data_IF_214769340587
#
_entry.id   IF_214769340587
#
_cell.length_a   1.000
_cell.length_b   1.000
_cell.length_c   1.000
_cell.angle_alpha   90.00
_cell.angle_beta   90.00
_cell.angle_gamma   90.00
#
_symmetry.space_group_name_H-M   'P 1'
#
loop_
_entity.id
_entity.type
_entity.pdbx_description
1 polymer ?
#
# COMPACT_ATOMS: atom_id res chain seq x y z
N UNK A 1 3.12 -14.50 24.28
CA UNK A 1 2.94 -14.30 22.98
C UNK A 1 2.71 -13.41 22.06
N UNK A 2 2.68 -12.04 22.18
CA UNK A 2 2.98 -10.79 21.79
C UNK A 2 4.98 -10.80 21.22
N UNK A 3 5.73 -11.82 21.99
CA UNK A 3 7.41 -11.94 22.05
C UNK A 3 7.17 -12.50 20.54
N UNK A 4 6.21 -13.91 20.36
CA UNK A 4 6.71 -14.49 19.21
C UNK A 4 6.21 -13.91 17.84
N UNK A 5 5.15 -12.89 17.72
CA UNK A 5 4.78 -12.12 16.96
C UNK A 5 5.97 -11.16 16.45
N UNK A 6 6.66 -10.44 17.78
CA UNK A 6 7.67 -9.70 16.93
C UNK A 6 9.01 -10.83 16.66
N UNK A 7 9.25 -11.65 17.12
CA UNK A 7 10.33 -13.00 16.56
C UNK A 7 10.72 -13.26 15.32
N UNK A 8 9.25 -12.89 14.74
CA UNK A 8 9.19 -13.11 12.95
C UNK A 8 9.32 -12.13 12.46
N UNK A 9 9.68 -10.85 13.18
CA UNK A 9 10.08 -9.11 12.33
C UNK A 9 11.62 -9.30 12.27
N UNK A 10 12.13 -9.99 12.47
CA UNK A 10 13.10 -10.97 12.12
C UNK A 10 14.09 -10.75 10.15
N UNK A 11 13.49 -9.37 9.77
CA UNK A 11 14.66 -9.04 8.43
C UNK A 11 13.86 -7.53 8.64
N UNK A 12 15.42 -6.77 8.61
CA UNK A 12 15.42 -5.26 7.73
C UNK A 12 14.65 -5.40 6.62
N UNK A 13 13.62 -4.24 6.66
CA UNK A 13 13.36 -3.21 5.58
C UNK A 13 11.91 -2.90 5.15
N UNK A 14 10.88 -2.77 6.23
CA UNK A 14 9.77 -2.37 6.58
C UNK A 14 9.60 -0.90 5.70
N UNK A 15 10.74 0.00 5.81
CA UNK A 15 10.54 1.68 5.76
C UNK A 15 11.17 1.86 4.33
N UNK A 16 11.60 1.14 3.37
CA UNK A 16 12.85 1.36 2.67
C UNK A 16 12.26 1.20 1.07
N UNK A 17 11.45 1.99 0.04
CA UNK A 17 11.32 1.34 -1.18
C UNK A 17 12.35 0.25 -1.71
N UNK A 18 13.56 0.07 -1.32
CA UNK A 18 14.40 -0.60 -2.08
C UNK A 18 14.05 -2.32 -2.37
N UNK A 19 13.68 -2.24 -1.15
CA UNK A 19 13.40 -3.83 -0.84
C UNK A 19 11.98 -4.08 -1.46
N UNK A 20 10.83 -3.24 -1.28
CA UNK A 20 9.86 -3.75 -1.57
C UNK A 20 9.94 -3.87 -3.11
N UNK A 21 10.50 -3.14 -3.82
CA UNK A 21 10.43 -3.06 -5.18
C UNK A 21 11.40 -4.74 -5.84
N UNK A 22 12.68 -4.84 -4.97
CA UNK A 22 13.47 -6.28 -5.07
C UNK A 22 12.52 -7.32 -4.65
N UNK A 23 11.82 -7.39 -3.57
CA UNK A 23 10.58 -8.43 -3.20
C UNK A 23 9.51 -8.82 -4.48
N UNK A 24 9.00 -7.48 -4.60
CA UNK A 24 7.94 -7.30 -6.22
C UNK A 24 8.36 -8.11 -7.49
N UNK A 25 9.71 -7.50 -7.99
CA UNK A 25 10.44 -7.57 -9.20
C UNK A 25 11.27 -9.23 -9.19
N UNK A 26 11.59 -9.65 -8.28
CA UNK A 26 12.68 -10.69 -8.18
C UNK A 26 12.06 -11.94 -6.91
N UNK A 27 10.99 -11.51 -6.26
CA UNK A 27 11.27 -12.83 -5.34
C UNK A 27 11.68 -12.43 -4.34
N UNK A 28 12.84 -11.93 -4.27
CA UNK A 28 13.87 -12.02 -3.22
C UNK A 28 14.60 -10.41 -3.32
N UNK A 29 15.15 -10.67 -2.26
CA UNK A 29 15.96 -9.52 -1.83
C UNK A 29 17.27 -10.06 -2.06
N UNK A 30 17.75 -10.40 -3.32
CA UNK A 30 18.88 -11.44 -3.55
C UNK A 30 19.56 -10.41 -4.62
N UNK A 31 20.89 -9.46 -3.92
CA UNK A 31 22.38 -8.68 -5.36
C UNK A 31 22.14 -9.64 -6.21
N UNK A 32 22.60 -10.87 -6.56
CA UNK A 32 22.84 -11.72 -7.62
C UNK A 32 21.78 -12.12 -8.27
N UNK A 33 20.72 -11.88 -8.09
CA UNK A 33 19.32 -12.45 -8.55
C UNK A 33 19.01 -10.81 -9.51
N UNK A 34 18.89 -9.72 -8.62
CA UNK A 34 18.83 -8.81 -9.25
C UNK A 34 19.85 -8.27 -10.64
N UNK A 35 20.75 -8.41 -10.13
CA UNK A 35 22.28 -8.70 -11.17
C UNK A 35 21.84 -9.54 -12.41
N UNK A 36 21.88 -10.69 -12.04
CA UNK A 36 21.03 -11.77 -13.28
C UNK A 36 19.78 -10.89 -14.03
N UNK A 37 18.74 -10.46 -13.40
CA UNK A 37 18.00 -10.15 -14.24
C UNK A 37 18.66 -8.76 -15.51
N UNK A 38 19.40 -8.20 -14.98
CA UNK A 38 19.68 -7.17 -15.65
C UNK A 38 20.66 -7.51 -16.77
N UNK A 39 21.38 -8.64 -16.60
CA UNK A 39 22.36 -9.45 -17.83
C UNK A 39 21.67 -9.91 -18.58
N UNK A 40 20.62 -10.75 -18.40
CA UNK A 40 19.09 -11.29 -19.24
C UNK A 40 18.53 -10.45 -19.95
N UNK A 41 18.59 -8.86 -19.71
CA UNK A 41 18.02 -8.18 -20.17
C UNK A 41 16.28 -8.25 -19.43
N UNK A 42 16.14 -8.58 -18.51
CA UNK A 42 14.57 -8.91 -18.01
C UNK A 42 14.17 -7.64 -17.65
N UNK A 43 13.13 -6.92 -18.58
CA UNK A 43 12.34 -6.07 -18.49
C UNK A 43 11.19 -6.01 -17.86
N UNK A 44 10.24 -5.47 -17.00
CA UNK A 44 9.80 -5.01 -16.66
C UNK A 44 8.70 -3.22 -16.78
N UNK A 45 7.93 -3.56 -17.46
CA UNK A 45 7.47 -1.77 -17.26
C UNK A 45 6.15 -2.02 -16.57
N UNK A 46 6.07 -0.68 -15.43
CA UNK A 46 5.32 -0.75 -14.58
C UNK A 46 5.37 0.98 -13.85
N UNK A 47 3.88 0.87 -13.70
CA UNK A 47 3.44 1.78 -12.90
C UNK A 47 3.67 2.74 -12.24
N UNK A 48 3.65 4.04 -12.32
CA UNK A 48 3.94 4.66 -11.06
C UNK A 48 2.67 5.89 -10.53
N UNK A 49 3.17 6.32 -9.60
CA UNK A 49 2.01 7.24 -8.94
C UNK A 49 2.79 8.57 -8.77
N UNK A 50 2.10 9.65 -9.04
CA UNK A 50 2.27 10.85 -8.72
C UNK A 50 1.33 11.35 -7.36
N UNK A 51 2.46 11.83 -6.42
CA UNK A 51 1.89 12.22 -5.10
C UNK A 51 1.67 13.97 -5.20
N UNK A 52 0.69 14.37 -5.12
CA UNK A 52 0.66 16.27 -5.02
C UNK A 52 -0.16 16.50 -3.62
N UNK A 53 0.42 17.80 -3.16
CA UNK A 53 -0.84 18.69 -2.67
C UNK A 53 -1.32 19.14 -3.71
N UNK A 54 -2.28 20.31 -3.51
CA UNK A 54 -3.07 20.83 -4.42
C UNK A 54 -1.91 21.97 -4.91
N UNK A 55 -0.93 22.45 -4.83
CA UNK A 55 -0.13 23.43 -5.20
C UNK A 55 1.34 23.08 -5.12
N UNK A 56 1.86 21.89 -5.25
CA UNK A 56 3.30 21.41 -5.37
C UNK A 56 3.29 19.41 -5.93
N UNK A 57 4.22 19.23 -6.52
CA UNK A 57 4.17 18.08 -6.71
C UNK A 57 5.10 17.34 -5.66
N UNK A 58 4.72 16.61 -4.98
CA UNK A 58 5.92 15.57 -3.41
C UNK A 58 6.39 15.03 -4.04
N UNK A 59 5.96 13.91 -5.00
CA UNK A 59 6.65 13.26 -5.30
C UNK A 59 6.53 12.21 -6.31
N UNK A 60 6.99 11.07 -7.01
CA UNK A 60 6.96 10.08 -7.79
C UNK A 60 7.17 8.74 -7.10
N UNK A 61 6.31 7.74 -6.48
CA UNK A 61 6.69 6.54 -5.99
C UNK A 61 5.34 5.85 -6.23
N UNK A 62 5.49 4.53 -5.89
CA UNK A 62 4.37 4.04 -5.68
C UNK A 62 3.66 2.99 -4.70
N UNK A 63 3.51 3.78 -3.65
CA UNK A 63 2.93 3.35 -2.26
C UNK A 63 2.83 4.70 -1.29
N UNK A 64 1.73 4.90 -1.18
CA UNK A 64 1.32 5.68 0.09
C UNK A 64 0.62 4.74 1.34
N UNK A 65 0.99 5.21 2.42
CA UNK A 65 0.20 5.02 3.38
C UNK A 65 -0.30 6.79 4.28
N UNK A 66 -1.47 6.26 5.39
CA UNK A 66 -2.06 7.65 6.16
C UNK A 66 -2.59 7.06 7.16
N UNK A 67 -2.83 7.26 8.55
CA UNK A 67 -3.49 6.91 9.52
C UNK A 67 -1.94 5.94 9.98
N UNK A 68 -2.09 4.63 10.64
CA UNK A 68 -1.43 4.34 11.71
C UNK A 68 0.12 3.66 11.57
N UNK A 69 -0.04 3.33 9.69
CA UNK A 69 1.32 2.69 8.70
C UNK A 69 2.32 4.05 8.81
N UNK A 70 1.38 5.47 8.44
CA UNK A 70 2.24 6.36 8.86
C UNK A 70 2.76 6.97 10.19
N UNK A 71 2.33 6.96 11.03
CA UNK A 71 2.21 7.06 12.52
C UNK A 71 3.54 6.35 12.91
N UNK A 72 3.80 4.87 12.56
CA UNK A 72 4.54 3.98 12.99
C UNK A 72 5.97 3.94 12.27
N UNK A 73 5.76 4.83 11.27
CA UNK A 73 6.82 5.32 10.73
C UNK A 73 7.60 6.41 11.43
N UNK A 74 6.71 7.08 11.67
CA UNK A 74 7.24 8.68 11.92
C UNK A 74 8.06 8.40 13.51
N UNK A 75 7.01 7.69 14.23
CA UNK A 75 7.65 6.87 15.46
C UNK A 75 8.84 6.67 15.29
N UNK A 76 9.52 5.51 14.51
CA UNK A 76 10.51 4.59 14.36
C UNK A 76 11.35 6.05 13.83
N UNK A 77 11.19 6.62 13.19
CA UNK A 77 12.24 7.81 12.42
C UNK A 77 12.87 8.79 13.73
N UNK A 78 11.54 9.20 14.74
CA UNK A 78 12.01 9.82 16.00
C UNK A 78 13.25 9.20 16.74
N UNK A 79 13.11 7.84 16.62
CA UNK A 79 13.52 6.81 17.70
C UNK A 79 14.78 6.71 17.13
N UNK A 80 15.81 7.04 15.81
CA UNK A 80 16.73 6.19 15.23
C UNK A 80 17.87 5.94 15.88
N UNK A 81 18.15 6.30 17.40
CA UNK A 81 19.00 6.00 18.64
C UNK A 81 18.46 4.48 18.58
N UNK A 82 18.06 4.00 18.61
CA UNK A 82 17.40 2.01 19.08
C UNK A 82 17.26 1.35 17.88
N UNK A 83 18.39 0.30 17.65
CA UNK A 83 18.81 -0.30 16.85
C UNK A 83 17.55 -0.89 15.95
N UNK A 84 17.99 -1.43 14.85
CA UNK A 84 16.40 -1.06 13.50
C UNK A 84 15.75 -2.17 13.68
N UNK A 85 16.12 -3.19 14.15
CA UNK A 85 14.70 -4.54 14.48
C UNK A 85 14.05 -4.03 15.80
N UNK A 86 14.63 -3.35 17.37
CA UNK A 86 14.00 -3.25 18.10
C UNK A 86 13.21 -2.03 17.82
N UNK A 87 13.89 -1.45 16.80
CA UNK A 87 13.19 0.40 16.51
C UNK A 87 12.16 0.21 16.26
N UNK A 88 11.83 -0.55 15.31
CA UNK A 88 10.62 -1.31 14.65
C UNK A 88 9.62 -2.11 15.57
N UNK A 89 10.18 -3.14 16.05
CA UNK A 89 9.29 -3.53 17.71
C UNK A 89 8.15 -2.93 18.38
N UNK A 90 9.57 -1.82 18.79
CA UNK A 90 8.92 -0.46 19.58
C UNK A 90 8.12 0.69 19.04
N UNK A 91 8.24 0.89 17.21
CA UNK A 91 7.18 1.54 17.16
C UNK A 91 5.77 1.22 16.48
N UNK A 92 6.26 -0.38 16.35
CA UNK A 92 4.59 -0.65 16.64
C UNK A 92 3.73 -0.71 17.60
N UNK A 93 4.72 -1.37 18.50
CA UNK A 93 3.84 -1.95 19.89
C UNK A 93 3.31 -0.45 20.94
N UNK A 94 4.23 0.70 20.33
CA UNK A 94 3.64 1.65 21.13
C UNK A 94 2.55 2.48 20.00
N UNK A 95 2.93 2.59 18.88
CA UNK A 95 1.12 2.64 17.42
C UNK A 95 0.61 1.90 17.95
N UNK A 96 0.63 0.56 18.30
CA UNK A 96 -0.79 0.15 18.55
C UNK A 96 -1.47 0.28 20.41
N UNK A 97 -0.42 -0.09 21.24
CA UNK A 97 -0.75 1.18 22.40
C UNK A 97 -1.59 2.47 22.51
N UNK A 98 -1.51 3.35 21.39
CA UNK A 98 -2.12 4.47 21.29
C UNK A 98 -2.84 4.08 20.32
N UNK A 99 -3.84 3.60 19.48
CA UNK A 99 -4.35 3.10 18.32
C UNK A 99 -5.08 3.92 18.58
N UNK A 100 -5.44 5.20 17.53
CA UNK A 100 -6.34 5.89 17.23
C UNK A 100 -6.78 6.28 15.61
N UNK A 101 -8.44 5.99 15.56
CA UNK A 101 -8.59 6.69 14.01
C UNK A 101 -8.02 8.43 13.61
N UNK A 102 -7.94 8.27 12.52
CA UNK A 102 -7.98 9.57 11.58
C UNK A 102 -9.76 10.30 11.08
N UNK A 103 -9.88 11.25 11.13
CA UNK A 103 -11.17 11.52 10.75
C UNK A 103 -10.43 12.08 9.05
N UNK A 104 -10.78 11.39 7.79
CA UNK A 104 -11.09 11.93 6.60
C UNK A 104 -12.03 11.60 5.78
N UNK A 105 -11.86 12.43 4.80
CA UNK A 105 -12.53 12.49 3.26
C UNK A 105 -11.89 11.98 2.39
N UNK A 106 -11.81 10.81 1.28
CA UNK A 106 -11.38 10.15 0.35
C UNK A 106 -12.61 10.27 -0.88
N UNK A 107 -11.74 10.88 -1.74
CA UNK A 107 -12.62 10.89 -3.33
C UNK A 107 -11.81 9.72 -3.79
N UNK A 108 -12.02 9.02 -4.85
CA UNK A 108 -11.37 8.39 -5.60
C UNK A 108 -12.41 8.07 -7.18
N UNK A 109 -11.20 7.79 -8.29
CA UNK A 109 -11.74 7.51 -9.45
C UNK A 109 -11.67 5.81 -9.72
N UNK A 110 -12.76 5.17 -9.82
CA UNK A 110 -12.65 3.72 -10.22
C UNK A 110 -12.17 3.11 -10.99
N UNK A 111 -11.91 2.18 -11.40
CA UNK A 111 -11.20 1.64 -12.56
C UNK A 111 -12.94 1.30 -13.53
N UNK A 112 -12.76 2.12 -14.57
CA UNK A 112 -14.11 1.63 -14.69
C UNK A 112 -13.87 0.19 -15.62
N UNK A 113 -13.77 -0.91 -15.07
CA UNK A 113 -13.96 -2.23 -15.92
C UNK A 113 -13.52 -2.91 -14.69
N UNK A 114 -14.51 -3.38 -14.36
CA UNK A 114 -14.04 -4.75 -13.36
C UNK A 114 -13.86 -6.32 -13.88
N UNK A 115 -14.04 -6.10 -15.13
CA UNK A 115 -14.04 -7.74 -16.19
C UNK A 115 -12.44 -7.97 -16.57
N UNK A 116 -11.29 -8.32 -16.06
CA UNK A 116 -10.61 -9.05 -16.16
C UNK A 116 -9.52 -9.85 -15.25
N UNK A 117 -10.39 -9.43 -13.48
CA UNK A 117 -9.36 -10.37 -12.77
C UNK A 117 -10.91 -11.04 -12.35
N UNK A 118 -10.85 -12.58 -11.85
CA UNK A 118 -11.76 -13.27 -11.46
C UNK A 118 -12.63 -13.76 -12.45
N UNK A 119 -12.78 -15.28 -13.89
CA UNK A 119 -13.17 -15.69 -13.75
C UNK A 119 -12.69 -17.06 -14.59
N UNK A 120 -12.48 -18.37 -14.25
CA UNK A 120 -12.76 -19.49 -14.84
C UNK A 120 -13.72 -19.68 -15.39
N UNK A 121 -13.61 -20.27 -16.95
CA UNK A 121 -14.91 -21.05 -17.70
C UNK A 121 -16.15 -20.72 -17.20
N UNK A 122 -17.10 -19.67 -18.45
CA UNK A 122 -18.56 -19.87 -18.91
C UNK A 122 -18.03 -19.11 -20.32
N UNK A 123 -19.03 -20.17 -21.22
CA UNK A 123 -19.28 -19.93 -22.52
C UNK A 123 -20.45 -18.59 -22.59
N UNK A 124 -19.79 -17.80 -23.67
CA UNK A 124 -20.97 -17.06 -24.82
C UNK A 124 -21.79 -16.73 -24.30
N UNK A 125 -22.16 -15.01 -24.06
CA UNK A 125 -23.21 -14.41 -24.97
C UNK A 125 -23.09 -12.97 -25.08
N UNK A 126 -22.93 -12.60 -26.19
CA UNK A 126 -22.12 -11.10 -26.60
C UNK A 126 -23.42 -10.40 -26.68
N UNK A 127 -23.89 -10.01 -25.85
CA UNK A 127 -24.57 -8.69 -25.98
C UNK A 127 -24.25 -7.49 -25.73
N UNK A 128 -24.73 -6.51 -26.76
CA UNK A 128 -24.32 -5.31 -26.68
C UNK A 128 -24.51 -4.45 -25.34
N UNK A 129 -23.28 -3.95 -24.77
CA UNK A 129 -23.52 -2.58 -23.71
C UNK A 129 -23.44 -1.70 -24.70
N UNK A 130 -23.80 -0.38 -24.31
CA UNK A 130 -23.86 0.79 -25.10
C UNK A 130 -22.87 1.36 -23.87
N UNK A 131 -21.96 2.05 -24.84
CA UNK A 131 -20.98 2.76 -23.76
C UNK A 131 -21.64 4.19 -23.36
N UNK A 132 -21.79 4.39 -22.23
CA UNK A 132 -22.60 5.66 -20.75
C UNK A 132 -20.89 6.16 -20.87
N UNK A 133 -21.18 7.39 -21.61
CA UNK A 133 -20.03 8.25 -20.79
C UNK A 133 -19.53 8.34 -19.58
N UNK A 134 -19.15 7.15 -18.70
CA UNK A 134 -19.19 7.52 -17.12
C UNK A 134 -17.87 7.65 -17.06
N UNK A 135 -16.67 7.89 -17.49
CA UNK A 135 -15.55 7.87 -17.09
C UNK A 135 -14.87 8.73 -15.89
N UNK A 136 -15.92 9.85 -15.71
CA UNK A 136 -15.58 10.58 -14.66
C UNK A 136 -15.94 10.51 -13.21
N UNK A 137 -16.72 9.54 -13.15
CA UNK A 137 -18.05 9.16 -11.98
C UNK A 137 -16.87 9.31 -10.28
N UNK A 138 -16.34 9.86 -10.10
CA UNK A 138 -15.61 10.38 -8.68
C UNK A 138 -16.63 9.52 -7.66
N UNK A 139 -16.06 8.45 -6.75
CA UNK A 139 -17.01 8.05 -5.18
C UNK A 139 -16.44 8.59 -4.25
N UNK A 140 -16.96 9.11 -3.26
CA UNK A 140 -16.42 9.86 -1.92
C UNK A 140 -16.80 8.62 -1.15
N UNK A 141 -16.06 8.55 0.34
CA UNK A 141 -16.16 7.91 1.53
C UNK A 141 -15.33 8.93 2.93
N UNK A 142 -16.09 9.05 3.36
CA UNK A 142 -16.07 9.96 4.69
C UNK A 142 -15.85 8.86 6.07
N UNK A 143 -15.22 8.98 6.74
CA UNK A 143 -14.87 8.51 8.18
C UNK A 143 -13.68 8.29 9.05
N UNK A 144 -14.30 7.68 10.13
CA UNK A 144 -13.15 7.47 11.07
C UNK A 144 -11.92 6.28 10.53
N UNK A 145 -10.72 6.22 10.42
CA UNK A 145 -9.98 5.29 9.42
C UNK A 145 -8.46 5.24 10.67
N UNK A 146 -8.06 4.10 11.08
CA UNK A 146 -7.30 3.70 11.17
C UNK A 146 -5.68 3.58 10.24
N UNK A 147 -6.21 3.36 9.07
CA UNK A 147 -4.96 3.08 7.93
C UNK A 147 -5.63 3.21 7.11
N UNK A 148 -5.62 4.00 5.97
CA UNK A 148 -5.85 3.97 4.81
C UNK A 148 -4.18 3.84 3.78
N UNK A 149 -4.13 2.52 2.99
CA UNK A 149 -2.88 2.55 1.82
C UNK A 149 -3.86 2.93 0.32
N UNK A 150 -2.71 3.11 -0.26
CA UNK A 150 -2.77 3.22 -1.66
C UNK A 150 -1.23 2.86 -2.63
N UNK A 151 -1.63 1.37 -3.09
CA UNK A 151 -0.68 0.56 -3.66
C UNK A 151 -0.96 0.43 -5.32
N UNK A 152 0.32 1.22 -5.86
CA UNK A 152 0.39 0.90 -7.77
C UNK A 152 0.86 -0.54 -7.95
N UNK A 153 1.99 -1.26 -6.70
CA UNK A 153 2.34 -2.03 -7.17
C UNK A 153 1.82 -3.51 -5.90
N UNK A 154 1.98 -4.79 -5.69
CA UNK A 154 1.78 -5.25 -4.98
C UNK A 154 2.64 -5.28 -3.46
N UNK A 155 3.60 -4.35 -3.84
CA UNK A 155 4.18 -4.07 -2.56
C UNK A 155 4.77 -5.33 -1.30
N UNK A 156 5.38 -6.64 -1.77
CA UNK A 156 5.81 -7.77 -1.23
C UNK A 156 6.90 -7.12 -0.22
N UNK A 157 6.74 -7.57 0.86
CA UNK A 157 8.03 -7.67 1.96
C UNK A 157 8.21 -8.95 2.67
N UNK A 158 9.08 -9.56 3.53
CA UNK A 158 9.49 -10.21 4.27
C UNK A 158 8.29 -10.28 5.25
N UNK A 159 7.55 -9.12 5.39
CA UNK A 159 6.24 -9.57 6.61
C UNK A 159 5.32 -9.19 6.00
N UNK A 160 4.85 -9.32 4.74
CA UNK A 160 3.69 -9.34 4.14
C UNK A 160 4.08 -10.07 2.66
N UNK A 161 4.66 -11.52 2.82
CA UNK A 161 5.24 -12.35 1.79
C UNK A 161 4.57 -12.15 0.48
N UNK A 162 2.89 -12.13 0.33
CA UNK A 162 2.28 -11.76 -0.91
C UNK A 162 1.94 -10.39 -1.37
N UNK A 163 2.50 -9.56 -0.35
CA UNK A 163 2.21 -8.06 -0.79
C UNK A 163 1.34 -7.64 0.37
N UNK A 164 1.19 -6.12 0.45
CA UNK A 164 0.50 -5.48 1.53
C UNK A 164 -0.85 -5.24 0.18
N UNK A 165 -0.98 -5.14 -1.07
CA UNK A 165 -1.99 -5.26 -2.09
C UNK A 165 -1.80 -6.00 -2.80
N UNK A 166 -2.02 -7.53 -2.84
CA UNK A 166 -1.66 -8.82 -3.57
C UNK A 166 -3.07 -8.47 -5.21
N UNK A 167 -3.59 -8.26 -5.02
CA UNK A 167 -4.77 -7.96 -6.13
C UNK A 167 -4.40 -7.06 -7.27
N UNK A 168 -2.89 -6.02 -7.20
CA UNK A 168 -2.54 -5.02 -7.31
C UNK A 168 -1.73 -6.20 -8.75
N UNK A 169 -1.36 -5.01 -9.90
CA UNK A 169 -0.33 -5.84 -10.51
C UNK A 169 0.67 -5.00 -11.42
N UNK A 170 1.72 -5.11 -11.27
CA UNK A 170 2.64 -3.97 -11.95
C UNK A 170 2.29 -3.20 -13.27
N UNK A 171 1.71 -3.27 -13.85
CA UNK A 171 1.38 -2.64 -15.47
C UNK A 171 0.31 -2.26 -15.98
N UNK A 172 -0.83 -2.53 -15.01
CA UNK A 172 -2.01 -2.54 -15.53
C UNK A 172 -2.69 -1.35 -15.52
N UNK A 173 -2.16 -0.10 -14.93
CA UNK A 173 -2.72 1.84 -14.95
C UNK A 173 -3.49 1.58 -13.71
N UNK A 174 -3.48 0.78 -12.77
CA UNK A 174 -4.46 0.98 -11.81
C UNK A 174 -3.84 0.88 -10.08
N UNK A 175 -4.02 1.21 -8.98
CA UNK A 175 -3.63 1.55 -8.11
C UNK A 175 -4.98 0.90 -6.63
N UNK A 176 -4.52 0.09 -6.21
CA UNK A 176 -5.34 -0.54 -4.81
C UNK A 176 -5.52 0.54 -3.74
N UNK A 177 -6.62 1.25 -3.28
CA UNK A 177 -6.97 1.59 -1.96
C UNK A 177 -7.81 0.91 -1.18
N UNK A 178 -6.67 0.82 0.03
CA UNK A 178 -7.72 -0.18 0.85
C UNK A 178 -7.52 0.66 2.20
N UNK A 179 -8.94 0.74 2.67
CA UNK A 179 -9.39 1.41 4.06
C UNK A 179 -9.38 0.60 5.17
N UNK A 180 -9.04 0.75 6.41
CA UNK A 180 -8.97 0.16 7.44
C UNK A 180 -10.16 1.26 8.38
N UNK A 181 -11.22 1.20 8.94
CA UNK A 181 -12.25 2.02 9.29
C UNK A 181 -11.83 1.46 10.75
N UNK A 182 -12.35 2.75 11.69
CA UNK A 182 -12.49 2.57 13.28
C UNK A 182 -12.96 1.08 13.33
N UNK A 183 -12.24 0.15 14.42
CA UNK A 183 -12.05 -0.69 15.04
C UNK A 183 -11.45 -0.84 16.55
N UNK A 184 -11.87 -2.36 17.12
CA UNK A 184 -10.80 -2.90 18.18
C UNK A 184 -9.64 -3.05 17.99
N UNK A 185 -9.13 -2.40 18.92
CA UNK A 185 -7.02 -2.79 19.11
C UNK A 185 -7.24 -4.34 18.90
N UNK A 186 -7.97 -5.22 19.29
CA UNK A 186 -7.78 -6.78 19.15
C UNK A 186 -8.02 -7.03 17.59
N UNK A 187 -9.02 -6.66 17.08
CA UNK A 187 -9.58 -7.42 15.90
C UNK A 187 -8.30 -6.60 14.60
N UNK A 188 -7.72 -4.74 15.09
CA UNK A 188 -6.68 -4.39 14.14
C UNK A 188 -5.60 -5.25 14.03
N UNK A 189 -5.53 -5.74 15.86
CA UNK A 189 -4.33 -6.30 15.42
C UNK A 189 -4.35 -8.01 15.33
N UNK A 190 -5.56 -8.62 14.51
CA UNK A 190 -5.84 -9.98 14.45
C UNK A 190 -5.56 -9.63 12.65
N UNK A 191 -5.82 -8.18 12.26
CA UNK A 191 -5.67 -7.56 10.59
C UNK A 191 -4.48 -7.65 10.24
N UNK A 192 -3.38 -6.95 11.09
CA UNK A 192 -2.23 -6.80 11.17
C UNK A 192 -1.45 -8.49 10.98
N UNK A 193 -1.68 -9.33 12.08
CA UNK A 193 -1.44 -10.46 11.63
C UNK A 193 -1.33 -11.41 10.69
N UNK A 194 -2.71 -10.92 9.72
CA UNK A 194 -2.98 -11.87 8.36
C UNK A 194 -1.63 -11.36 7.55
N UNK A 195 -1.47 -10.81 7.13
CA UNK A 195 -0.02 -10.33 6.12
C UNK A 195 0.79 -11.11 6.16
N UNK A 196 1.25 -11.74 7.37
CA UNK A 196 2.22 -12.61 7.38
C UNK A 196 1.44 -13.89 7.71
N UNK A 197 -0.11 -14.36 6.57
CA UNK A 197 -0.50 -15.43 6.58
C UNK A 197 -0.85 -15.52 5.01
N UNK A 198 -1.09 -17.11 4.98
CA UNK A 198 -1.99 -17.32 3.72
C UNK A 198 -3.31 -17.02 3.87
N UNK A 199 -3.94 -16.46 4.62
CA UNK A 199 -5.61 -16.47 4.87
C UNK A 199 -5.44 -14.71 4.38
N UNK A 200 -7.03 -14.33 3.74
CA UNK A 200 -7.10 -12.82 3.02
C UNK A 200 -7.26 -12.11 4.29
N UNK A 201 -5.89 -11.03 4.24
CA UNK A 201 -6.07 -9.68 4.89
C UNK A 201 -7.69 -8.93 4.79
N UNK A 202 -8.11 -8.93 3.87
CA UNK A 202 -9.05 -8.06 3.70
C UNK A 202 -10.60 -8.40 4.23
N UNK A 203 -10.52 -10.32 4.12
CA UNK A 203 -11.90 -10.23 5.17
C UNK A 203 -12.25 -10.29 6.55
N UNK A 204 -12.86 -9.06 6.45
CA UNK A 204 -13.03 -8.14 7.87
C UNK A 204 -13.90 -7.33 7.35
N UNK A 205 -15.17 -7.09 8.69
CA UNK A 205 -16.18 -6.02 8.04
C UNK A 205 -15.60 -4.34 8.19
N UNK A 206 -14.65 -4.29 8.94
CA UNK A 206 -14.01 -3.01 9.01
C UNK A 206 -12.46 -2.90 7.93
N UNK A 207 -12.97 -3.67 6.71
CA UNK A 207 -11.32 -3.82 6.13
C UNK A 207 -12.58 -3.18 4.44
N UNK A 208 -12.25 -2.17 3.41
CA UNK A 208 -12.69 -2.32 2.13
C UNK A 208 -11.69 -1.65 1.01
N UNK A 209 -11.62 -2.55 0.38
CA UNK A 209 -10.84 -2.68 -1.07
C UNK A 209 -11.26 -2.20 -2.44
N UNK A 210 -10.63 -1.30 -2.77
CA UNK A 210 -11.39 -0.16 -4.13
C UNK A 210 -9.90 -0.53 -4.93
N UNK A 211 -10.07 -0.72 -6.44
CA UNK A 211 -9.13 -0.04 -7.57
C UNK A 211 -9.87 1.04 -8.10
N UNK A 212 -8.87 1.79 -7.79
CA UNK A 212 -9.10 3.43 -9.12
C UNK A 212 -7.85 3.65 -9.72
N UNK A 213 -7.95 4.57 -10.26
CA UNK A 213 -6.93 5.05 -11.31
C UNK A 213 -6.23 6.45 -10.62
N UNK A 214 -7.06 7.20 -9.90
CA UNK A 214 -6.90 8.41 -8.70
C UNK A 214 -7.43 8.33 -7.31
N UNK A 215 -6.72 9.53 -6.57
CA UNK A 215 -7.88 9.21 -5.27
C UNK A 215 -6.36 10.49 -4.77
N UNK A 216 -7.72 11.15 -3.90
CA UNK A 216 -7.74 12.19 -2.76
C UNK A 216 -7.73 12.31 -1.87
N UNK A 217 -7.32 12.31 -1.02
CA UNK A 217 -7.21 11.95 0.57
C UNK A 217 -7.38 13.75 1.65
N UNK A 218 -8.47 13.64 2.35
CA UNK A 218 -8.42 15.25 2.76
C UNK A 218 -8.55 14.86 4.54
N UNK A 219 -7.56 15.13 5.40
CA UNK A 219 -7.84 15.00 7.00
C UNK A 219 -9.08 16.21 7.23
N UNK A 220 -9.82 15.45 8.29
CA UNK A 220 -11.21 16.47 8.29
C UNK A 220 -10.18 17.25 9.91
N UNK A 221 -10.38 18.72 9.79
CA UNK A 221 -9.91 19.26 11.01
C UNK A 221 -10.95 19.83 12.33
N UNK A 222 -10.86 18.79 13.35
CA UNK A 222 -11.24 19.92 14.42
C UNK A 222 -10.98 20.76 15.01
N UNK A 223 -11.46 22.30 14.89
CA UNK A 223 -10.81 23.53 15.52
C UNK A 223 -11.72 23.04 16.69
N UNK A 224 -10.57 23.54 17.73
CA UNK A 224 -11.29 23.47 18.91
C UNK A 224 -10.97 22.37 20.15
N UNK A 225 -10.18 23.21 21.26
CA UNK A 225 -9.73 23.68 22.00
C UNK A 225 -8.66 23.74 22.86
N UNK A 226 -8.10 25.09 22.58
CA UNK A 226 -6.61 25.21 23.92
C UNK A 226 -6.78 24.75 25.11
N UNK A 227 -5.95 23.74 25.53
CA UNK A 227 -6.11 23.69 27.03
C UNK A 227 -4.60 23.44 27.63
N UNK A 228 -4.04 24.53 27.76
CA UNK A 228 -2.57 24.57 28.29
C UNK A 228 -2.22 23.07 28.99
N UNK A 229 -2.06 22.33 28.65
CA UNK A 229 -1.25 21.15 29.10
C UNK A 229 -0.48 19.57 28.47
N UNK A 230 0.54 19.33 27.65
CA UNK A 230 0.33 18.52 26.65
C UNK A 230 -0.18 18.92 25.68
N UNK A 231 0.81 19.59 24.55
CA UNK A 231 0.37 19.95 23.22
C UNK A 231 0.49 18.65 22.35
N UNK A 232 -0.43 18.07 22.26
CA UNK A 232 -0.30 17.13 20.74
C UNK A 232 0.39 17.52 19.86
N UNK A 233 0.89 17.36 19.19
CA UNK A 233 1.48 17.42 17.80
C UNK A 233 0.01 17.46 16.89
N UNK A 234 -0.87 18.33 16.91
CA UNK A 234 -2.24 18.46 16.38
C UNK A 234 -1.73 19.22 14.83
N UNK A 235 -1.97 18.97 14.16
CA UNK A 235 -1.58 19.24 13.13
C UNK A 235 -0.84 18.83 11.81
N UNK A 236 0.57 17.81 12.46
CA UNK A 236 0.93 17.05 11.51
C UNK A 236 0.72 15.62 11.19
N UNK A 237 -0.20 15.27 10.21
CA UNK A 237 -0.08 14.30 9.80
C UNK A 237 0.52 13.80 8.59
N UNK A 238 1.22 12.64 9.48
CA UNK A 238 2.39 12.03 8.98
C UNK A 238 2.03 11.79 7.21
N UNK A 239 3.06 11.30 5.99
CA UNK A 239 2.63 10.57 5.13
C UNK A 239 3.47 9.74 5.30
N UNK A 240 3.65 8.78 4.94
CA UNK A 240 4.55 7.65 4.12
C UNK A 240 4.41 7.30 3.07
N UNK A 241 5.56 8.31 1.88
CA UNK A 241 5.16 7.50 0.59
C UNK A 241 6.72 6.79 0.68
N UNK A 242 6.74 5.51 -0.11
CA UNK A 242 7.45 4.62 -0.14
C UNK A 242 8.56 4.46 0.91
N UNK A 243 7.90 4.99 2.33
CA UNK A 243 9.28 4.36 3.65
C UNK A 243 9.75 5.91 4.01
N UNK A 244 9.53 7.09 3.29
CA UNK A 244 10.14 8.29 3.48
C UNK A 244 8.74 9.41 3.94
N UNK A 245 8.88 9.62 4.90
CA UNK A 245 7.68 10.62 5.61
C UNK A 245 7.50 12.43 4.75
N UNK A 246 6.58 11.94 5.16
CA UNK A 246 6.37 13.73 4.10
C UNK A 246 5.07 14.59 4.87
N UNK A 247 5.66 15.57 5.54
CA UNK A 247 4.74 16.20 7.13
C UNK A 247 4.23 17.54 5.81
N UNK A 248 3.12 17.95 6.58
CA UNK A 248 2.17 19.05 5.91
C UNK A 248 1.58 19.81 5.13
N UNK A 249 1.83 18.23 4.13
CA UNK A 249 0.56 17.85 3.55
C UNK A 249 -0.88 17.48 4.00
N UNK A 250 -1.54 18.57 3.59
CA UNK A 250 -2.88 18.98 4.24
C UNK A 250 -3.93 18.21 3.46
N UNK A 251 -3.44 18.11 1.75
CA UNK A 251 -4.43 17.54 1.12
C UNK A 251 -3.25 16.21 0.32
N UNK A 252 -3.81 15.35 -0.33
CA UNK A 252 -2.85 14.50 -0.92
C UNK A 252 -3.71 13.92 -2.12
N UNK A 253 -3.27 14.10 -3.30
CA UNK A 253 -4.33 13.61 -4.54
C UNK A 253 -2.85 12.67 -4.75
N UNK A 254 -3.60 11.78 -5.54
CA UNK A 254 -2.82 10.19 -6.32
C UNK A 254 -2.89 9.65 -7.31
N UNK A 255 -2.06 9.75 -8.16
CA UNK A 255 -2.80 9.49 -9.85
C UNK A 255 -1.68 8.50 -10.10
N UNK A 256 -1.97 7.56 -11.26
CA UNK A 256 -1.46 6.11 -11.33
C UNK A 256 -1.08 6.97 -12.84
N UNK A 257 0.14 6.62 -13.07
CA UNK A 257 0.73 6.39 -14.76
C UNK A 257 0.96 5.37 -15.10
N UNK A 258 0.22 4.40 -15.92
CA UNK A 258 0.86 3.68 -16.26
C UNK A 258 2.08 3.54 -17.26
N UNK A 259 2.46 2.41 -16.78
CA UNK A 259 3.86 2.09 -17.52
C UNK A 259 4.78 3.15 -18.16
N UNK A 260 5.07 4.17 -17.00
CA UNK A 260 5.69 5.06 -17.47
C UNK A 260 7.04 5.04 -17.20
N UNK A 261 7.61 3.56 -16.43
CA UNK A 261 8.95 3.93 -16.48
C UNK A 261 9.47 1.77 -16.60
N UNK A 262 10.62 1.54 -16.39
CA UNK A 262 11.17 0.34 -17.20
C UNK A 262 11.92 -0.22 -15.45
N UNK A 263 11.64 -1.28 -15.49
CA UNK A 263 12.75 -1.94 -13.94
C UNK A 263 12.94 -3.34 -14.49
N UNK A 264 14.24 -3.97 -14.28
CA UNK A 264 14.32 -4.87 -14.32
C UNK A 264 14.06 -6.14 -13.25
N UNK A 265 13.62 -7.20 -13.80
CA UNK A 265 12.57 -8.30 -13.30
C UNK A 265 12.18 -8.39 -13.98
N UNK A 266 10.89 -9.53 -13.40
CA UNK A 266 9.79 -10.64 -13.52
C UNK A 266 8.88 -10.27 -12.82
N UNK A 267 7.53 -9.98 -13.40
CA UNK A 267 6.02 -10.01 -12.36
C UNK A 267 6.46 -11.71 -11.61
N UNK A 268 5.94 -11.41 -10.31
CA UNK A 268 5.42 -12.96 -9.96
C UNK A 268 4.34 -13.54 -10.32
N UNK A 269 3.38 -12.83 -10.52
CA UNK A 269 2.22 -13.55 -10.80
C UNK A 269 2.66 -14.15 -12.65
N UNK A 270 3.42 -13.64 -13.38
CA UNK A 270 3.79 -14.43 -14.63
C UNK A 270 4.50 -15.61 -14.63
N UNK A 271 5.22 -15.77 -13.45
CA UNK A 271 6.02 -17.26 -13.07
C UNK A 271 4.41 -18.14 -12.67
N UNK A 272 3.30 -18.03 -12.15
CA UNK A 272 2.62 -18.87 -12.26
C UNK A 272 1.41 -19.31 -13.28
N UNK A 273 1.17 -18.47 -14.07
CA UNK A 273 0.80 -18.69 -15.13
C UNK A 273 1.71 -19.51 -16.44
N UNK A 274 3.05 -19.05 -16.21
CA UNK A 274 3.89 -19.92 -16.86
C UNK A 274 3.94 -21.81 -16.40
N UNK A 275 2.85 -22.09 -17.23
CA UNK A 275 3.09 -23.96 -17.70
C UNK A 275 4.37 -23.87 -18.01
N UNK A 276 5.17 -24.51 -17.44
CA UNK A 276 6.91 -24.27 -17.26
C UNK A 276 6.97 -25.28 -18.64
N UNK A 277 6.81 -24.99 -19.86
CA UNK A 277 7.25 -25.83 -21.42
C UNK A 277 8.72 -25.82 -20.83
N UNK A 278 9.12 -26.66 -20.25
CA UNK A 278 10.77 -27.07 -20.44
C UNK A 278 10.84 -28.03 -21.40
N UNK A 279 10.64 -27.32 -23.13
CA UNK A 279 11.50 -27.86 -24.03
C UNK A 279 12.70 -27.85 -23.93
N UNK A 280 13.14 -28.99 -23.05
CA UNK A 280 14.85 -29.47 -22.77
C UNK A 280 14.99 -30.33 -23.75
N UNK A 281 16.13 -29.61 -25.00
CA UNK A 281 16.76 -30.51 -25.79
C UNK A 281 17.69 -31.66 -25.48
#
# INVERSE_FOLDING_TARGET
MLSQYLKNVNSRHLMGSTNVLAYTLHGVKHTVTATLHVIMGHIQPVDICTFSSPSKLLRFGFSAMFGFGARTLALAEKHRWIPPNQRKDFAVIRSLASLKPEECELSFLPLNNPQQCFQENDRMKKDRIKKSDSKDQWHKIEGHFLNVSIMAIPCLCAMAPRGLAPNTRLNNGSLALIVVRNTSRADFIKHLKRYASVKNQFNFPFVETYTAQEVKIQPIFKSGYETEDHVPEEGNYPWNIDGDLMEGALEVHVRVHPQLINLYGVSVDDLDDSKATCSCL
#
